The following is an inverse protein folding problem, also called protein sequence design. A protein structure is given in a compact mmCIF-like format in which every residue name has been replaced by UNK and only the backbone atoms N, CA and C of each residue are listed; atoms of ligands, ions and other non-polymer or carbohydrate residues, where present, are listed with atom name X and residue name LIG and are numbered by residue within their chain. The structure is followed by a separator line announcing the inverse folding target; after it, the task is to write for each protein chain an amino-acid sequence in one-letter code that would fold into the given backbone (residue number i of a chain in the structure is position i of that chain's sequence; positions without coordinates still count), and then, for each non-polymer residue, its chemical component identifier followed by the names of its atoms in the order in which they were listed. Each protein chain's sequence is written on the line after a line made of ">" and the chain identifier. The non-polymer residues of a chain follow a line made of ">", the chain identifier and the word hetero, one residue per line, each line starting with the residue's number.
data_IF_356111040678
#
_entry.id   IF_356111040678
#
_cell.length_a   1.000
_cell.length_b   1.000
_cell.length_c   1.000
_cell.angle_alpha   90.00
_cell.angle_beta   90.00
_cell.angle_gamma   90.00
#
_symmetry.space_group_name_H-M   'P 1'
#
loop_
_entity.id
_entity.type
_entity.pdbx_description
1 polymer ?
#
# COMPACT_ATOMS: atom_id res chain seq x y z
N UNK A 1 -30.84 83.37 47.00
CA UNK A 1 -32.22 82.67 45.68
C UNK A 1 -31.67 81.86 44.49
N UNK A 2 -31.59 80.89 44.88
CA UNK A 2 -30.84 80.18 44.06
C UNK A 2 -31.52 79.27 43.08
N UNK A 3 -31.14 79.18 41.46
CA UNK A 3 -31.87 78.74 40.26
C UNK A 3 -31.77 77.36 40.18
N UNK A 4 -33.15 76.47 39.77
CA UNK A 4 -33.23 75.49 39.63
C UNK A 4 -32.81 75.01 38.16
N UNK A 5 -32.19 73.82 38.54
CA UNK A 5 -31.31 73.32 36.99
C UNK A 5 -32.95 72.03 36.85
N UNK A 6 -33.36 71.76 35.73
CA UNK A 6 -33.84 70.36 35.42
C UNK A 6 -33.00 69.07 35.06
N UNK A 7 -33.31 68.40 35.96
CA UNK A 7 -32.79 66.72 36.21
C UNK A 7 -33.09 66.39 34.93
N UNK A 8 -32.34 66.11 34.15
CA UNK A 8 -32.54 64.99 33.04
C UNK A 8 -32.63 63.57 33.30
N UNK A 9 -33.17 62.96 32.80
CA UNK A 9 -33.92 61.30 33.19
C UNK A 9 -32.98 60.63 31.73
N UNK A 10 -31.87 60.20 31.91
CA UNK A 10 -31.43 59.14 30.78
C UNK A 10 -31.97 57.66 30.64
N UNK A 11 -32.88 57.34 29.68
CA UNK A 11 -33.53 56.08 30.11
C UNK A 11 -32.23 54.78 30.10
N UNK A 12 -32.50 53.89 30.82
CA UNK A 12 -31.23 52.88 30.64
C UNK A 12 -31.69 52.10 29.36
N UNK A 13 -30.65 51.85 29.19
CA UNK A 13 -30.61 51.33 27.75
C UNK A 13 -30.47 49.89 28.16
N UNK A 14 -31.13 48.87 28.34
CA UNK A 14 -30.97 47.16 28.69
C UNK A 14 -30.11 46.80 27.39
N UNK A 15 -29.04 46.71 27.86
CA UNK A 15 -28.08 45.70 26.91
C UNK A 15 -28.56 43.72 27.20
N UNK A 16 -29.17 43.69 26.05
CA UNK A 16 -29.63 42.26 25.94
C UNK A 16 -28.27 41.48 25.38
N UNK A 17 -27.98 40.44 26.72
CA UNK A 17 -27.21 39.50 25.82
C UNK A 17 -27.25 38.99 25.00
N UNK A 18 -25.93 39.16 24.14
CA UNK A 18 -26.04 38.42 23.03
C UNK A 18 -25.95 36.51 23.18
N UNK A 19 -26.71 35.93 22.58
CA UNK A 19 -26.47 34.18 22.94
C UNK A 19 -24.92 34.53 22.85
N UNK A 20 -23.89 33.48 23.10
CA UNK A 20 -22.73 33.15 22.99
C UNK A 20 -22.17 32.19 21.77
N UNK A 21 -22.09 32.95 21.06
CA UNK A 21 -22.08 32.47 19.74
C UNK A 21 -20.88 30.78 20.07
N UNK A 22 -21.38 29.73 19.72
CA UNK A 22 -20.50 28.55 19.75
C UNK A 22 -19.62 28.64 19.19
N UNK A 23 -18.25 28.59 19.77
CA UNK A 23 -16.87 28.50 19.52
C UNK A 23 -16.91 27.43 18.35
N UNK A 24 -16.95 27.42 17.12
CA UNK A 24 -16.72 26.48 16.35
C UNK A 24 -15.18 26.24 17.09
N UNK A 25 -15.07 24.78 17.33
CA UNK A 25 -13.93 24.07 17.61
C UNK A 25 -13.14 23.68 16.45
N UNK A 26 -11.77 23.94 16.50
CA UNK A 26 -11.45 24.15 15.26
C UNK A 26 -11.43 21.79 14.94
N UNK A 27 -11.63 21.64 13.85
CA UNK A 27 -12.23 20.32 13.81
C UNK A 27 -11.17 19.37 14.45
N UNK A 28 -11.26 18.21 14.83
CA UNK A 28 -10.11 17.19 15.18
C UNK A 28 -9.06 17.17 14.17
N UNK A 29 -7.92 16.83 14.90
CA UNK A 29 -6.63 16.69 13.74
C UNK A 29 -7.32 15.30 13.17
N UNK A 30 -7.43 14.37 13.73
CA UNK A 30 -7.49 13.20 13.43
C UNK A 30 -8.79 13.12 12.71
N UNK A 31 -10.00 13.46 12.95
CA UNK A 31 -11.59 13.38 12.21
C UNK A 31 -10.78 13.88 10.35
N UNK A 32 -9.73 14.95 10.89
CA UNK A 32 -9.18 15.72 9.24
C UNK A 32 -8.43 14.94 8.68
N UNK A 33 -7.62 14.11 8.98
CA UNK A 33 -6.88 13.47 8.20
C UNK A 33 -7.48 12.02 7.10
N UNK A 34 -8.42 11.28 8.65
CA UNK A 34 -9.24 10.77 7.63
C UNK A 34 -10.40 10.91 6.85
N UNK A 35 -11.03 12.18 6.91
CA UNK A 35 -11.73 12.56 5.75
C UNK A 35 -11.06 13.11 4.57
N UNK A 36 -9.27 12.97 4.87
CA UNK A 36 -8.86 13.89 3.47
C UNK A 36 -8.12 12.38 2.88
N UNK A 37 -7.86 11.17 3.54
CA UNK A 37 -7.60 9.97 3.16
C UNK A 37 -8.57 9.25 2.30
N UNK A 38 -10.31 9.18 2.71
CA UNK A 38 -11.27 9.08 2.16
C UNK A 38 -11.20 9.41 0.51
N UNK A 39 -10.76 11.03 0.63
CA UNK A 39 -11.04 12.20 -0.31
C UNK A 39 -10.26 11.12 -1.24
N UNK A 40 -9.02 10.94 -0.66
CA UNK A 40 -7.51 10.88 -1.01
C UNK A 40 -8.06 9.64 -2.57
N UNK A 41 -8.78 8.17 -1.68
CA UNK A 41 -9.10 7.44 -2.74
C UNK A 41 -10.39 7.61 -3.64
N UNK A 42 -11.16 8.34 -3.51
CA UNK A 42 -12.10 8.49 -4.40
C UNK A 42 -12.61 10.16 -4.86
N UNK A 43 -12.03 11.25 -4.91
CA UNK A 43 -11.83 12.74 -5.40
C UNK A 43 -10.20 13.14 -4.86
N UNK A 44 -9.17 12.38 -5.49
CA UNK A 44 -8.00 12.95 -5.03
C UNK A 44 -7.85 14.32 -5.54
N UNK A 45 -8.56 15.08 -5.92
CA UNK A 45 -8.13 16.47 -6.42
C UNK A 45 -8.32 17.42 -5.46
N UNK A 46 -9.88 17.03 -4.62
CA UNK A 46 -10.46 17.22 -3.65
C UNK A 46 -9.31 17.09 -1.90
N UNK A 47 -8.70 15.81 -1.91
CA UNK A 47 -8.01 15.14 -1.20
C UNK A 47 -6.50 16.68 -0.89
N UNK A 48 -6.00 16.91 -2.22
CA UNK A 48 -5.02 17.97 -2.37
C UNK A 48 -5.33 19.04 -2.35
N UNK A 49 -6.39 19.77 -2.42
CA UNK A 49 -7.06 20.78 -2.26
C UNK A 49 -6.99 20.82 -0.32
N UNK A 50 -7.77 20.14 0.01
CA UNK A 50 -8.69 20.28 1.26
C UNK A 50 -7.00 19.69 2.64
N UNK A 51 -6.31 18.96 1.82
CA UNK A 51 -4.73 18.77 2.93
C UNK A 51 -3.62 19.93 2.97
N UNK A 52 -3.67 20.74 1.23
CA UNK A 52 -3.51 22.17 1.14
C UNK A 52 -3.47 23.24 1.91
N UNK A 53 -4.85 23.23 2.78
CA UNK A 53 -5.76 24.32 3.09
C UNK A 53 -4.72 24.58 4.82
N UNK A 54 -4.69 23.22 5.03
CA UNK A 54 -4.16 22.86 6.74
C UNK A 54 -2.69 22.51 6.73
N UNK A 55 -2.07 22.22 5.40
CA UNK A 55 -0.46 21.62 5.90
C UNK A 55 0.23 22.82 6.82
N UNK A 56 0.04 23.94 6.49
CA UNK A 56 1.18 25.10 6.93
C UNK A 56 0.42 25.91 8.33
N UNK A 57 -0.60 25.48 8.59
CA UNK A 57 -1.64 25.85 9.89
C UNK A 57 -1.38 24.96 11.07
N UNK A 58 -1.76 23.90 10.93
CA UNK A 58 -1.80 22.70 12.19
C UNK A 58 -1.67 21.48 11.79
N UNK A 59 -1.75 21.29 10.42
CA UNK A 59 -2.34 19.79 9.60
C UNK A 59 -1.08 19.05 9.59
N UNK A 60 0.41 19.45 9.91
CA UNK A 60 1.77 18.95 10.28
C UNK A 60 1.84 17.54 9.27
N UNK A 61 2.43 16.18 9.58
CA UNK A 61 2.79 15.42 8.73
C UNK A 61 1.50 14.96 8.28
N UNK A 62 0.48 14.52 9.17
CA UNK A 62 -0.74 13.99 8.27
C UNK A 62 -1.20 14.64 7.20
N UNK A 63 -1.35 16.30 6.89
CA UNK A 63 -1.58 16.84 6.17
C UNK A 63 -0.66 16.30 4.62
N UNK A 64 0.94 16.53 5.11
CA UNK A 64 1.92 16.07 3.71
C UNK A 64 1.25 14.79 3.36
N UNK A 65 1.31 13.82 3.85
CA UNK A 65 1.31 12.60 4.04
C UNK A 65 0.17 12.26 3.17
N UNK A 66 -1.50 13.12 3.32
CA UNK A 66 -2.69 13.33 2.93
C UNK A 66 -2.28 13.83 1.54
N UNK A 67 -1.91 14.59 1.21
CA UNK A 67 -1.53 15.57 0.05
C UNK A 67 -0.81 14.75 -0.92
N UNK A 68 0.64 14.10 -0.64
CA UNK A 68 1.57 12.95 -0.89
C UNK A 68 0.13 11.78 -1.66
N UNK A 69 -0.02 11.27 -1.30
CA UNK A 69 -1.29 9.89 -1.05
C UNK A 69 -2.38 11.11 -1.77
N UNK A 70 -2.92 11.69 -2.68
CA UNK A 70 -3.55 12.49 -3.32
C UNK A 70 -3.16 12.82 -4.49
N UNK A 71 -1.86 12.82 -4.75
CA UNK A 71 -0.97 12.33 -5.89
C UNK A 71 -0.96 11.64 -6.37
N UNK A 72 -0.71 10.29 -5.64
CA UNK A 72 -0.87 9.05 -6.10
C UNK A 72 -1.87 8.97 -7.04
N UNK A 73 -3.34 9.14 -6.18
CA UNK A 73 -4.75 9.13 -7.05
C UNK A 73 -4.60 9.94 -8.30
N UNK A 74 -4.12 11.10 -8.43
CA UNK A 74 -3.69 11.44 -9.70
C UNK A 74 -2.92 11.55 -10.76
N UNK A 75 -2.28 10.44 -10.38
CA UNK A 75 -1.57 9.59 -11.15
C UNK A 75 0.38 10.58 -11.43
N UNK A 76 0.29 11.37 -10.11
CA UNK A 76 0.98 12.44 -10.24
C UNK A 76 2.50 11.30 -9.29
N UNK A 77 3.13 10.18 -9.42
CA UNK A 77 3.58 9.34 -8.79
C UNK A 77 5.13 9.71 -8.42
N UNK A 78 5.70 10.39 -9.35
CA UNK A 78 7.22 10.30 -8.79
C UNK A 78 7.37 11.58 -7.76
N UNK A 79 6.28 12.33 -8.35
CA UNK A 79 6.48 13.69 -7.26
C UNK A 79 5.64 13.21 -5.84
N UNK A 80 4.72 12.15 -5.57
CA UNK A 80 4.14 11.64 -4.45
C UNK A 80 5.37 11.19 -3.76
N UNK A 81 6.04 10.24 -4.52
CA UNK A 81 6.82 9.41 -4.31
C UNK A 81 8.07 10.30 -3.08
N UNK A 82 8.43 11.39 -4.19
CA UNK A 82 9.21 12.27 -3.41
C UNK A 82 9.04 12.87 -1.91
N UNK A 83 7.75 13.27 -2.28
CA UNK A 83 6.88 14.08 -0.80
C UNK A 83 7.21 13.39 0.27
N UNK A 84 6.95 11.57 -0.15
CA UNK A 84 6.50 10.79 1.49
C UNK A 84 8.05 10.65 1.42
N UNK A 85 9.05 10.09 1.13
CA UNK A 85 10.73 9.82 1.15
C UNK A 85 10.78 10.95 1.96
N UNK A 86 10.92 12.46 1.35
CA UNK A 86 11.02 13.68 2.62
C UNK A 86 10.34 13.60 3.54
N UNK A 87 9.18 13.13 3.73
CA UNK A 87 8.06 13.08 4.81
C UNK A 87 9.13 12.08 5.93
N UNK A 88 9.05 10.79 5.24
CA UNK A 88 9.86 9.75 6.00
C UNK A 88 11.26 10.27 6.94
N UNK A 89 11.95 10.96 5.87
CA UNK A 89 13.65 11.44 6.15
C UNK A 89 13.20 12.68 7.22
N UNK A 90 12.21 13.80 7.31
CA UNK A 90 12.37 14.87 8.28
C UNK A 90 11.30 14.42 9.55
N UNK A 91 10.16 13.19 9.76
CA UNK A 91 9.37 12.90 10.33
C UNK A 91 10.55 12.23 11.50
N UNK A 92 9.93 12.84 12.63
CA UNK A 92 10.14 12.60 13.95
C UNK A 92 8.90 11.12 14.56
N UNK A 93 8.23 10.65 13.89
CA UNK A 93 7.45 9.58 14.38
C UNK A 93 7.90 8.55 14.19
N UNK A 94 7.61 7.27 15.36
CA UNK A 94 7.81 6.23 15.53
C UNK A 94 8.68 5.47 14.07
N UNK A 95 9.33 4.24 14.23
CA UNK A 95 10.05 3.64 12.84
C UNK A 95 9.18 3.20 11.95
N UNK A 96 8.16 2.40 12.78
CA UNK A 96 6.82 1.94 11.97
C UNK A 96 6.42 2.51 10.74
N UNK A 97 5.55 4.03 11.33
CA UNK A 97 5.10 4.91 10.41
C UNK A 97 6.49 5.45 9.20
N UNK A 98 7.76 6.06 9.66
CA UNK A 98 8.07 6.47 9.04
C UNK A 98 8.86 5.51 7.51
N UNK A 99 8.73 3.82 8.44
CA UNK A 99 8.75 2.61 7.48
C UNK A 99 7.66 2.80 6.78
N UNK A 100 6.28 3.06 7.10
CA UNK A 100 5.04 2.73 6.01
C UNK A 100 5.01 3.94 4.90
N UNK A 101 5.52 5.27 5.33
CA UNK A 101 5.80 5.88 4.34
C UNK A 101 6.74 5.35 3.39
N UNK A 102 7.88 5.08 3.46
CA UNK A 102 8.61 4.65 2.48
C UNK A 102 8.57 3.71 1.91
N UNK A 103 7.44 2.68 2.11
CA UNK A 103 6.78 1.82 1.51
C UNK A 103 5.29 2.07 0.28
N UNK A 104 5.10 3.36 0.84
CA UNK A 104 3.92 3.76 0.14
C UNK A 104 5.06 4.19 -1.13
N UNK A 105 6.03 5.06 -0.68
CA UNK A 105 6.77 6.09 -1.85
C UNK A 105 7.60 4.67 -2.93
N UNK A 106 7.83 3.53 -2.78
CA UNK A 106 8.66 2.42 -3.06
C UNK A 106 7.24 2.20 -4.17
N UNK A 107 6.08 1.85 -3.70
CA UNK A 107 4.99 1.68 -4.50
C UNK A 107 4.48 2.64 -5.63
N UNK A 108 4.69 3.97 -5.37
CA UNK A 108 4.45 4.91 -5.94
C UNK A 108 5.30 5.25 -7.51
N UNK A 109 6.97 4.82 -6.79
CA UNK A 109 8.07 4.45 -7.72
C UNK A 109 7.61 3.57 -8.54
N UNK A 110 7.33 2.31 -7.95
CA UNK A 110 6.98 1.39 -9.27
C UNK A 110 5.78 1.69 -10.05
N UNK A 111 4.83 2.78 -10.30
CA UNK A 111 3.77 2.88 -10.52
C UNK A 111 4.22 3.94 -11.80
N UNK A 112 5.59 4.76 -10.87
CA UNK A 112 6.13 5.72 -11.99
C UNK A 112 7.54 4.81 -12.76
N UNK A 113 7.32 3.36 -12.95
CA UNK A 113 8.40 2.90 -13.76
C UNK A 113 9.64 3.01 -13.45
N UNK A 114 9.57 3.26 -12.19
CA UNK A 114 11.31 3.41 -11.34
C UNK A 114 11.41 2.50 -10.47
N UNK A 115 12.11 1.10 -10.86
CA UNK A 115 12.09 0.09 -10.07
C UNK A 115 13.65 0.03 -9.06
N UNK A 116 14.36 0.91 -9.69
CA UNK A 116 15.48 0.94 -9.28
C UNK A 116 15.38 2.33 -8.10
N UNK A 117 14.57 3.14 -8.34
CA UNK A 117 14.40 3.88 -6.88
C UNK A 117 13.32 3.08 -5.61
N UNK A 118 12.66 2.49 -6.50
CA UNK A 118 11.85 1.51 -5.47
C UNK A 118 12.56 0.65 -4.49
N UNK A 119 13.95 -0.07 -5.21
CA UNK A 119 14.23 -0.85 -4.38
C UNK A 119 15.44 -0.45 -3.38
N UNK A 120 15.19 1.09 -3.74
CA UNK A 120 16.52 1.97 -2.87
C UNK A 120 15.66 2.23 -1.56
N UNK A 121 14.21 2.88 -1.46
CA UNK A 121 13.47 2.92 -0.94
C UNK A 121 12.82 2.02 0.39
N UNK A 122 12.88 0.61 -0.72
CA UNK A 122 12.36 -0.20 0.05
C UNK A 122 13.16 -0.81 1.54
N UNK A 123 14.81 -0.76 0.78
CA UNK A 123 15.87 -0.85 1.40
C UNK A 123 16.10 -0.09 2.69
N UNK A 124 16.13 1.57 2.49
CA UNK A 124 15.88 2.23 3.43
C UNK A 124 15.05 1.90 4.39
N UNK A 125 13.33 1.59 3.87
CA UNK A 125 12.25 1.29 5.12
C UNK A 125 12.78 0.02 5.89
N UNK A 126 13.16 -0.88 4.85
CA UNK A 126 14.43 -2.49 5.83
C UNK A 126 15.29 -1.67 7.08
N UNK A 127 15.95 -1.08 6.42
CA UNK A 127 16.70 -0.45 7.71
C UNK A 127 16.24 -0.08 8.57
N UNK A 128 14.93 0.40 8.91
CA UNK A 128 14.07 0.74 10.25
C UNK A 128 13.49 -0.28 10.64
N UNK A 129 12.95 -1.43 9.87
CA UNK A 129 12.43 -2.56 10.22
C UNK A 129 13.06 -3.84 9.56
N UNK A 130 13.99 -4.08 10.00
CA UNK A 130 14.59 -5.41 9.65
C UNK A 130 13.66 -7.02 8.90
N UNK A 131 13.27 -6.97 9.71
CA UNK A 131 11.95 -8.08 9.83
C UNK A 131 11.01 -7.99 9.61
N UNK A 132 10.30 -7.21 8.79
CA UNK A 132 9.11 -6.61 8.75
C UNK A 132 8.85 -7.22 7.67
N UNK A 133 7.71 -8.54 7.36
CA UNK A 133 7.70 -9.55 6.16
C UNK A 133 6.99 -9.02 4.91
N UNK A 134 6.32 -7.53 5.24
CA UNK A 134 5.32 -6.81 4.14
C UNK A 134 6.82 -5.96 3.58
N UNK A 135 7.40 -5.36 3.91
CA UNK A 135 8.13 -4.82 3.53
C UNK A 135 9.72 -6.04 2.75
N UNK A 136 9.75 -7.10 3.28
CA UNK A 136 10.51 -7.72 2.58
C UNK A 136 9.67 -8.59 1.12
N UNK A 137 8.71 -8.65 1.56
CA UNK A 137 7.96 -9.08 0.08
C UNK A 137 7.94 -7.82 -0.90
N UNK A 138 7.43 -6.93 -0.50
CA UNK A 138 7.80 -5.81 -1.57
C UNK A 138 8.72 -5.68 -2.62
N UNK A 139 9.78 -5.65 -1.72
CA UNK A 139 11.19 -5.64 -2.28
C UNK A 139 11.07 -7.30 -3.06
N UNK A 140 11.03 -8.26 -2.51
CA UNK A 140 10.95 -9.36 -3.22
C UNK A 140 10.67 -9.16 -4.77
N UNK A 141 9.55 -8.80 -4.59
CA UNK A 141 8.56 -8.57 -6.30
C UNK A 141 9.61 -7.67 -6.72
N UNK A 142 10.05 -6.55 -6.14
CA UNK A 142 10.58 -5.34 -6.98
C UNK A 142 11.90 -5.74 -7.79
N UNK A 143 12.76 -7.14 -6.86
CA UNK A 143 13.79 -7.63 -7.15
C UNK A 143 13.88 -8.63 -8.51
N UNK A 144 12.37 -9.47 -7.78
CA UNK A 144 12.13 -10.34 -9.75
C UNK A 144 11.98 -9.71 -10.70
N UNK A 145 11.41 -8.35 -10.67
CA UNK A 145 11.23 -7.33 -11.68
C UNK A 145 12.66 -6.67 -12.29
N UNK A 146 13.20 -6.72 -11.26
CA UNK A 146 14.99 -6.32 -11.87
C UNK A 146 15.76 -7.14 -12.27
N UNK A 147 14.97 -8.87 -12.19
CA UNK A 147 15.29 -10.08 -12.47
C UNK A 147 16.68 -10.22 -11.65
N UNK A 148 17.05 -9.72 -10.36
CA UNK A 148 17.60 -10.09 -9.18
C UNK A 148 16.69 -11.39 -8.61
N UNK A 149 16.26 -12.70 -9.08
CA UNK A 149 15.94 -13.81 -8.52
C UNK A 149 16.52 -14.25 -7.50
N UNK A 150 17.59 -14.09 -7.05
CA UNK A 150 18.64 -14.89 -5.99
C UNK A 150 18.56 -13.90 -4.67
N UNK A 151 18.03 -12.39 -4.60
CA UNK A 151 18.01 -11.28 -3.81
C UNK A 151 16.58 -11.44 -3.12
N UNK A 152 15.74 -11.80 -4.19
CA UNK A 152 13.93 -11.97 -4.42
C UNK A 152 13.99 -13.20 -3.15
N UNK A 153 14.71 -14.56 -3.47
CA UNK A 153 14.79 -15.82 -2.85
C UNK A 153 14.97 -15.38 -1.54
N UNK A 154 16.08 -14.24 -1.00
CA UNK A 154 16.62 -14.64 -0.31
C UNK A 154 15.50 -13.82 1.31
N UNK A 155 15.12 -12.90 0.69
CA UNK A 155 14.00 -12.14 1.41
C UNK A 155 13.14 -12.19 1.75
N UNK A 156 12.10 -13.58 0.88
CA UNK A 156 11.29 -14.40 0.87
C UNK A 156 11.53 -15.66 1.73
N UNK A 157 12.43 -15.97 1.73
CA UNK A 157 13.40 -16.92 2.82
C UNK A 157 13.33 -16.26 4.29
N UNK A 158 13.51 -14.61 4.79
CA UNK A 158 13.00 -14.47 5.76
C UNK A 158 11.37 -13.79 6.06
N UNK A 159 11.22 -13.54 5.17
CA UNK A 159 9.72 -13.79 5.23
C UNK A 159 8.84 -15.43 5.93
N UNK A 160 9.62 -15.89 5.18
CA UNK A 160 9.04 -17.59 5.66
C UNK A 160 9.83 -18.23 7.20
N UNK A 161 10.97 -17.49 7.12
CA UNK A 161 11.51 -17.73 8.92
C UNK A 161 10.84 -17.27 9.92
N UNK A 162 9.80 -15.91 9.68
CA UNK A 162 8.97 -15.60 10.75
C UNK A 162 7.61 -15.74 10.46
N UNK A 163 6.85 -16.12 9.31
CA UNK A 163 5.89 -16.88 8.81
C UNK A 163 5.68 -18.04 8.24
N UNK A 164 6.13 -19.35 8.92
CA UNK A 164 6.16 -20.16 8.27
C UNK A 164 4.90 -21.08 7.62
N UNK A 165 3.62 -20.62 7.66
CA UNK A 165 2.44 -20.65 6.88
C UNK A 165 2.18 -19.98 5.98
N UNK A 166 2.65 -18.82 5.67
CA UNK A 166 2.53 -17.93 4.53
C UNK A 166 2.51 -18.42 3.00
N UNK A 167 0.78 -19.03 2.98
CA UNK A 167 1.12 -19.76 0.84
C UNK A 167 1.71 -18.63 0.38
N UNK A 168 1.02 -17.56 0.72
CA UNK A 168 1.84 -16.45 -0.43
C UNK A 168 2.42 -16.16 -0.58
N UNK A 169 3.53 -16.18 0.96
CA UNK A 169 5.38 -16.20 0.51
C UNK A 169 5.81 -17.09 -0.36
N UNK A 170 5.07 -18.84 0.33
CA UNK A 170 5.56 -19.68 -0.41
C UNK A 170 5.60 -19.78 -2.09
N UNK A 171 4.38 -19.49 -2.20
CA UNK A 171 4.30 -19.12 -4.02
C UNK A 171 4.81 -18.37 -4.89
N UNK A 172 5.39 -17.08 -4.07
CA UNK A 172 5.92 -16.22 -4.24
C UNK A 172 7.80 -16.71 -4.85
N UNK A 173 8.08 -17.29 -3.68
CA UNK A 173 9.56 -17.88 -3.58
C UNK A 173 9.53 -19.17 -4.57
N UNK A 174 8.29 -19.86 -4.83
CA UNK A 174 8.28 -21.30 -5.79
C UNK A 174 8.73 -20.37 -7.10
N UNK A 175 7.88 -19.65 -6.97
CA UNK A 175 8.07 -18.76 -8.53
C UNK A 175 9.43 -18.01 -9.11
N UNK A 176 9.90 -17.38 -7.54
CA UNK A 176 11.42 -17.24 -7.87
C UNK A 176 12.32 -18.17 -8.33
N UNK A 177 12.42 -19.40 -7.28
CA UNK A 177 12.97 -20.61 -7.76
C UNK A 177 13.05 -21.09 -9.25
N UNK A 178 12.12 -20.96 -9.51
CA UNK A 178 11.04 -21.10 -11.03
C UNK A 178 12.30 -20.32 -11.91
N UNK A 179 12.10 -19.29 -11.61
CA UNK A 179 12.78 -18.49 -12.61
C UNK A 179 14.58 -18.39 -12.55
N UNK A 180 14.67 -18.74 -11.26
CA UNK A 180 16.29 -19.67 -11.24
C UNK A 180 16.46 -20.45 -11.33
N UNK A 181 15.56 -21.51 -12.08
CA UNK A 181 15.97 -22.72 -12.83
C UNK A 181 15.90 -23.85 -11.36
N UNK A 182 15.76 -23.52 -10.65
CA UNK A 182 16.01 -24.52 -9.41
C UNK A 182 14.43 -24.95 -9.07
N UNK A 183 13.71 -25.99 -9.70
CA UNK A 183 12.38 -26.43 -9.81
C UNK A 183 11.95 -27.49 -8.63
N UNK A 184 13.02 -27.90 -8.03
CA UNK A 184 13.39 -28.88 -7.02
C UNK A 184 12.61 -28.01 -5.76
N UNK A 185 13.37 -27.17 -5.42
CA UNK A 185 12.70 -26.54 -4.01
C UNK A 185 11.16 -25.52 -4.74
N UNK A 186 11.41 -25.16 -5.80
CA UNK A 186 9.98 -24.59 -6.35
C UNK A 186 8.91 -25.64 -5.88
N UNK A 187 8.89 -26.54 -6.35
CA UNK A 187 7.73 -27.74 -6.41
C UNK A 187 7.73 -28.00 -4.35
N UNK A 188 8.77 -28.00 -3.90
CA UNK A 188 8.61 -27.93 -2.60
C UNK A 188 7.61 -26.87 -1.94
N UNK A 189 8.08 -25.65 -2.11
CA UNK A 189 7.50 -24.83 -1.89
C UNK A 189 5.55 -24.29 -2.24
N UNK A 190 5.46 -25.01 -3.24
CA UNK A 190 3.88 -24.88 -3.74
C UNK A 190 3.21 -26.28 -3.02
N UNK A 191 3.79 -27.18 -3.09
CA UNK A 191 2.90 -28.34 -2.21
C UNK A 191 2.90 -28.27 -0.95
N UNK A 192 3.86 -27.29 -0.31
CA UNK A 192 3.43 -26.26 1.06
C UNK A 192 2.54 -25.54 0.88
N UNK A 193 2.62 -24.60 -0.22
CA UNK A 193 1.66 -23.74 -0.18
C UNK A 193 -0.20 -24.38 -0.29
N UNK A 194 0.31 -24.92 -1.10
CA UNK A 194 -1.50 -25.42 -1.54
C UNK A 194 -1.99 -27.14 -0.41
N UNK A 195 -0.66 -27.30 0.60
CA UNK A 195 -1.13 -27.99 1.87
C UNK A 195 -2.24 -26.80 2.87
N UNK A 196 -1.44 -25.78 2.75
CA UNK A 196 -2.26 -24.46 3.70
C UNK A 196 -3.46 -23.79 3.64
N UNK A 197 -3.22 -24.02 1.69
CA UNK A 197 -4.19 -23.51 1.08
C UNK A 197 -4.59 -24.01 0.06
N UNK A 198 -5.39 -25.03 -0.26
CA UNK A 198 -5.76 -26.28 -1.35
C UNK A 198 -6.19 -25.11 -2.78
N UNK A 199 -7.01 -23.74 -2.55
CA UNK A 199 -7.29 -22.87 -3.70
C UNK A 199 -6.32 -21.70 -4.03
N UNK A 200 -5.71 -21.75 -3.20
CA UNK A 200 -4.68 -20.33 -3.13
C UNK A 200 -4.17 -20.19 -5.03
N UNK A 201 -4.42 -18.67 -5.90
CA UNK A 201 -4.58 -18.41 -6.80
C UNK A 201 -3.01 -18.57 -7.32
N UNK A 202 -2.35 -18.15 -6.72
CA UNK A 202 -1.03 -17.77 -7.56
C UNK A 202 0.15 -19.49 -6.93
N UNK A 203 -0.78 -19.84 -6.07
CA UNK A 203 0.11 -21.27 -5.78
C UNK A 203 -0.53 -22.13 -7.33
N UNK A 204 -1.44 -22.24 -7.60
CA UNK A 204 -2.31 -23.10 -8.30
C UNK A 204 -1.86 -22.78 -9.69
N UNK A 205 -1.82 -21.58 -10.43
CA UNK A 205 -1.16 -20.78 -11.63
C UNK A 205 0.20 -21.41 -11.25
N UNK A 206 1.04 -21.36 -10.47
CA UNK A 206 2.76 -21.48 -10.36
C UNK A 206 3.17 -23.14 -10.35
N UNK A 207 1.90 -23.98 -10.12
CA UNK A 207 2.09 -25.67 -9.97
C UNK A 207 1.80 -25.78 -11.33
N UNK A 208 1.14 -25.43 -12.35
CA UNK A 208 0.76 -24.95 -13.82
C UNK A 208 1.89 -25.26 -14.39
N UNK A 209 2.52 -24.14 -14.96
CA UNK A 209 3.39 -23.83 -15.12
C UNK A 209 4.43 -24.51 -15.00
N UNK A 210 5.29 -24.80 -13.49
CA UNK A 210 6.60 -25.84 -13.47
C UNK A 210 5.86 -27.01 -14.03
N UNK A 211 4.77 -27.22 -13.73
CA UNK A 211 4.43 -29.30 -14.16
C UNK A 211 4.81 -28.87 -15.63
N UNK A 212 4.45 -27.92 -16.53
CA UNK A 212 4.30 -27.33 -18.01
C UNK A 212 5.75 -27.56 -18.74
N UNK A 213 6.70 -27.12 -17.73
CA UNK A 213 8.24 -26.51 -18.05
C UNK A 213 8.75 -28.07 -17.63
N UNK A 214 8.52 -29.24 -16.91
CA UNK A 214 8.58 -30.47 -17.11
C UNK A 214 8.47 -31.61 -17.55
N UNK A 215 7.50 -31.57 -19.08
CA UNK A 215 6.86 -31.70 -19.60
C UNK A 215 5.19 -32.31 -18.59
N UNK A 216 5.15 -32.34 -17.79
CA UNK A 216 4.12 -33.05 -17.28
C UNK A 216 2.67 -32.26 -17.69
N UNK A 217 2.21 -32.43 -18.74
CA UNK A 217 0.87 -31.71 -19.13
C UNK A 217 -0.09 -32.01 -18.75
N UNK A 218 -0.48 -33.03 -18.28
CA UNK A 218 -1.48 -33.49 -17.08
C UNK A 218 -1.80 -32.71 -15.96
N UNK A 219 -0.67 -32.77 -14.68
CA UNK A 219 -0.81 -32.00 -13.58
C UNK A 219 -0.72 -30.96 -14.09
N UNK A 220 -0.01 -30.01 -15.50
CA UNK A 220 -0.44 -28.79 -15.32
C UNK A 220 -1.82 -27.95 -15.89
N UNK A 221 -2.80 -28.78 -16.38
CA UNK A 221 -3.97 -28.81 -17.03
C UNK A 221 -4.95 -28.75 -15.47
N UNK A 222 -4.38 -29.98 -14.78
CA UNK A 222 -4.85 -29.64 -13.16
C UNK A 222 -5.15 -28.81 -12.84
N UNK A 223 -4.03 -28.52 -12.37
CA UNK A 223 -3.90 -27.46 -11.53
C UNK A 223 -4.37 -26.03 -12.52
N UNK A 224 -4.42 -25.79 -13.25
CA UNK A 224 -4.87 -24.86 -14.31
C UNK A 224 -6.33 -24.99 -14.23
N UNK A 225 -7.08 -25.83 -14.47
CA UNK A 225 -8.79 -26.20 -13.95
C UNK A 225 -9.04 -25.88 -12.85
N UNK A 226 -8.77 -26.45 -11.61
CA UNK A 226 -8.78 -25.75 -10.24
C UNK A 226 -8.25 -24.83 -9.83
N UNK A 227 -7.84 -23.78 -10.27
CA UNK A 227 -7.82 -22.60 -10.20
C UNK A 227 -9.07 -21.71 -10.97
N UNK A 228 -9.68 -22.11 -12.06
CA UNK A 228 -10.68 -21.37 -12.39
C UNK A 228 -11.35 -22.17 -11.39
N UNK A 229 -12.03 -23.26 -11.31
CA UNK A 229 -13.01 -23.71 -10.31
C UNK A 229 -12.72 -22.55 -8.71
N UNK A 230 -11.67 -22.24 -8.21
CA UNK A 230 -11.25 -21.82 -6.69
C UNK A 230 -11.75 -20.37 -7.22
N UNK A 231 -11.00 -19.35 -7.96
CA UNK A 231 -10.87 -18.02 -8.25
C UNK A 231 -11.15 -17.79 -9.63
N UNK A 232 -12.20 -18.02 -10.28
CA UNK A 232 -12.66 -18.06 -12.03
C UNK A 232 -12.52 -16.06 -11.83
N UNK A 233 -12.75 -15.48 -11.16
CA UNK A 233 -12.86 -14.04 -11.60
C UNK A 233 -11.04 -13.08 -11.24
N UNK A 234 -10.04 -14.36 -11.07
CA UNK A 234 -8.77 -13.68 -10.95
C UNK A 234 -7.40 -13.46 -11.73
N UNK A 235 -7.32 -12.32 -11.61
CA UNK A 235 -6.26 -12.36 -12.60
C UNK A 235 -5.01 -13.83 -13.19
N UNK A 236 -4.69 -14.42 -11.95
CA UNK A 236 -4.28 -15.60 -11.89
C UNK A 236 -5.22 -16.68 -13.12
N UNK A 237 -6.41 -16.66 -13.12
CA UNK A 237 -7.53 -17.08 -13.46
C UNK A 237 -7.40 -16.60 -15.18
N UNK A 238 -6.74 -15.41 -15.51
CA UNK A 238 -6.94 -15.22 -17.08
C UNK A 238 -5.30 -15.94 -18.17
N UNK A 239 -4.37 -15.82 -16.99
CA UNK A 239 -3.35 -16.20 -17.34
C UNK A 239 -3.26 -17.79 -17.04
N UNK A 240 -4.03 -18.47 -16.83
CA UNK A 240 -4.13 -20.02 -16.80
C UNK A 240 -5.00 -20.74 -17.62
N UNK A 241 -6.39 -19.05 -18.09
CA UNK A 241 -7.16 -19.07 -19.47
C UNK A 241 -6.30 -19.65 -20.67
N UNK A 242 -5.24 -18.50 -20.98
CA UNK A 242 -4.41 -18.19 -21.43
C UNK A 242 -3.76 -19.58 -21.77
N UNK A 243 -2.88 -20.23 -21.06
CA UNK A 243 -2.36 -21.20 -20.79
C UNK A 243 -3.11 -22.61 -21.31
N UNK A 244 -4.31 -23.00 -20.67
CA UNK A 244 -5.30 -23.96 -21.43
C UNK A 244 -5.54 -23.59 -22.72
N UNK A 245 -5.76 -22.79 -23.83
CA UNK A 245 -6.23 -22.33 -24.92
C UNK A 245 -5.20 -22.87 -25.76
N UNK A 246 -3.75 -22.58 -25.64
CA UNK A 246 -2.75 -22.85 -26.21
C UNK A 246 -2.32 -24.56 -25.76
N UNK A 247 -2.58 -24.63 -25.19
CA UNK A 247 -2.71 -25.89 -24.92
C UNK A 247 -3.46 -27.29 -25.85
N UNK A 248 -4.90 -26.78 -25.95
CA UNK A 248 -5.86 -27.46 -26.54
C UNK A 248 -6.09 -26.86 -27.84
N UNK A 249 -5.37 -26.12 -28.37
CA UNK A 249 -5.31 -25.29 -29.46
C UNK A 249 -3.72 -25.59 -30.84
N UNK A 250 -3.33 -26.32 -29.96
CA UNK A 250 -1.88 -26.88 -31.23
C UNK A 250 -2.14 -28.18 -32.08
#
# INVERSE_FOLDING_TARGET
>A
MTRLLPRLTLPLLALAALPAAAQDAAPDPAAKYAQCMELAETRPDRAWELAGQWAGLAGGEPARHCQAVALIGLGEYAEAATRLEKLAEVSRAAEALRAGMLAQAAQAWLMADNAERAYAVQSTALELLPGDPALLTDRALTLVEAGDVRGAIDDLTRVLDARPRDAGALALRASAFRMAGDPVPARADLDRALSIDPAHPAALLEKGILARQSGDVATARAAWLALLDAAPDSPEADTARAHLQVMDGG
#
